data_IF_641381032922
#
_entry.id   IF_641381032922
#
_cell.length_a   1.000
_cell.length_b   1.000
_cell.length_c   1.000
_cell.angle_alpha   90.00
_cell.angle_beta   90.00
_cell.angle_gamma   90.00
#
_symmetry.space_group_name_H-M   'P 1'
#
loop_
_entity.id
_entity.type
_entity.pdbx_description
1 polymer ?
#
# COMPACT_ATOMS: atom_id res chain seq x y z
N UNK A 1 -3.50 2.88 -48.78
CA UNK A 1 -4.31 3.21 -47.68
C UNK A 1 -3.13 4.06 -46.23
N UNK A 2 -3.33 4.59 -46.14
CA UNK A 2 -2.19 5.46 -44.80
C UNK A 2 -2.64 5.64 -43.47
N UNK A 3 -3.78 4.15 -43.28
CA UNK A 3 -4.50 4.57 -41.98
C UNK A 3 -5.45 5.71 -41.66
N UNK A 4 -5.87 6.94 -42.66
CA UNK A 4 -6.57 7.58 -42.00
C UNK A 4 -8.15 6.80 -41.85
N UNK A 5 -9.05 7.37 -41.36
CA UNK A 5 -10.37 6.92 -40.64
C UNK A 5 -10.89 8.45 -41.39
N UNK A 6 -12.07 8.87 -41.84
CA UNK A 6 -13.04 9.20 -42.38
C UNK A 6 -13.99 9.42 -41.01
N UNK A 7 -14.04 11.45 -40.19
CA UNK A 7 -14.93 11.18 -39.42
C UNK A 7 -15.81 11.89 -39.37
N UNK A 8 -15.64 13.07 -40.20
CA UNK A 8 -16.72 14.15 -40.68
C UNK A 8 -16.74 15.02 -41.49
N UNK A 9 -17.92 15.74 -42.75
CA UNK A 9 -17.39 16.49 -43.60
C UNK A 9 -18.64 17.81 -42.88
N UNK A 10 -18.44 18.99 -43.53
CA UNK A 10 -18.69 20.70 -42.90
C UNK A 10 -20.09 20.58 -43.59
N UNK A 11 -20.14 19.77 -44.72
CA UNK A 11 -21.55 19.88 -45.71
C UNK A 11 -21.72 18.84 -46.68
N UNK A 12 -23.00 18.93 -47.13
CA UNK A 12 -23.16 17.34 -47.99
C UNK A 12 -22.68 17.72 -49.90
N UNK A 13 -21.84 16.81 -49.69
CA UNK A 13 -20.57 17.66 -51.11
C UNK A 13 -21.13 17.43 -52.54
N UNK A 14 -22.53 16.47 -52.84
CA UNK A 14 -23.50 16.41 -53.72
C UNK A 14 -24.59 17.25 -54.01
N UNK A 15 -24.70 18.15 -53.18
CA UNK A 15 -25.06 19.66 -53.09
C UNK A 15 -24.65 20.88 -53.60
N UNK A 16 -24.76 21.02 -54.89
CA UNK A 16 -23.80 21.84 -56.06
C UNK A 16 -25.12 23.30 -55.94
N UNK A 17 -24.14 24.48 -55.41
CA UNK A 17 -25.19 25.95 -55.07
C UNK A 17 -24.07 26.74 -56.17
N UNK A 18 -24.95 27.79 -56.50
CA UNK A 18 -24.24 28.89 -57.62
C UNK A 18 -23.22 29.67 -57.15
N UNK A 19 -22.47 28.95 -55.45
CA UNK A 19 -21.73 29.57 -55.19
C UNK A 19 -20.53 28.96 -54.85
N UNK A 20 -19.38 29.29 -54.93
CA UNK A 20 -18.21 28.43 -54.90
C UNK A 20 -17.84 27.57 -53.15
N UNK A 21 -18.18 26.51 -52.99
CA UNK A 21 -17.81 26.02 -51.87
C UNK A 21 -16.74 25.64 -51.41
N UNK A 22 -16.48 25.82 -49.85
CA UNK A 22 -15.24 24.77 -49.07
C UNK A 22 -16.04 23.59 -48.40
N UNK A 23 -15.31 22.48 -48.95
CA UNK A 23 -15.97 21.13 -48.19
C UNK A 23 -14.73 20.85 -47.19
N UNK A 24 -14.76 20.84 -46.07
CA UNK A 24 -13.67 20.32 -44.92
C UNK A 24 -14.17 18.58 -44.84
N UNK A 25 -13.23 18.15 -45.21
CA UNK A 25 -12.94 16.71 -44.35
C UNK A 25 -12.29 16.61 -43.69
N UNK A 26 -12.93 15.79 -42.64
CA UNK A 26 -12.07 15.58 -41.42
C UNK A 26 -11.69 13.97 -41.03
N UNK A 27 -9.82 14.03 -41.23
CA UNK A 27 -9.85 12.46 -40.99
C UNK A 27 -9.25 12.78 -39.96
N UNK A 28 -8.91 11.52 -39.03
CA UNK A 28 -7.95 10.92 -37.88
C UNK A 28 -7.84 9.59 -38.41
N UNK A 29 -6.59 9.46 -37.68
CA UNK A 29 -5.50 7.84 -37.74
C UNK A 29 -6.01 7.29 -36.16
N UNK A 30 -6.20 6.10 -35.89
CA UNK A 30 -6.35 5.94 -34.80
C UNK A 30 -5.61 4.96 -34.73
N UNK A 31 -5.09 5.35 -33.34
CA UNK A 31 -3.82 4.93 -32.40
C UNK A 31 -3.50 3.14 -32.09
N UNK A 32 -2.30 2.83 -32.34
CA UNK A 32 -2.43 1.38 -32.67
C UNK A 32 -1.84 0.78 -31.23
N UNK A 33 -2.77 -0.17 -30.34
CA UNK A 33 -2.36 -0.70 -29.09
C UNK A 33 -0.96 -1.19 -29.36
N UNK A 34 0.16 -1.19 -28.66
CA UNK A 34 1.35 -1.53 -28.74
C UNK A 34 1.31 -2.01 -26.55
N UNK A 35 0.33 -2.37 -25.72
CA UNK A 35 0.65 -2.38 -24.76
C UNK A 35 1.67 -3.73 -24.37
N UNK A 36 1.15 -4.89 -25.34
CA UNK A 36 1.53 -6.05 -25.29
C UNK A 36 3.14 -5.92 -25.80
N UNK A 37 3.50 -5.56 -26.41
CA UNK A 37 5.06 -5.08 -27.10
C UNK A 37 5.67 -4.19 -26.53
N UNK A 38 5.30 -3.02 -26.42
CA UNK A 38 6.22 -1.57 -25.59
C UNK A 38 6.95 -2.38 -24.32
N UNK A 39 7.91 -2.50 -24.05
CA UNK A 39 8.73 -2.75 -22.99
C UNK A 39 8.36 -1.51 -21.47
N UNK A 40 8.21 -0.70 -22.49
CA UNK A 40 7.76 0.65 -21.41
C UNK A 40 6.35 0.48 -20.56
N UNK A 41 5.59 -0.40 -21.25
CA UNK A 41 4.32 -0.64 -20.96
C UNK A 41 4.44 -1.30 -19.95
N UNK A 42 4.98 -2.11 -19.04
CA UNK A 42 5.09 -3.31 -18.61
C UNK A 42 6.74 -3.08 -16.95
N UNK A 43 6.00 -3.33 -16.10
CA UNK A 43 7.62 -3.12 -15.25
C UNK A 43 7.51 -4.09 -14.23
N UNK A 44 8.13 -4.68 -13.68
CA UNK A 44 8.32 -5.69 -12.65
C UNK A 44 9.08 -5.26 -11.56
N UNK A 45 8.53 -5.20 -10.46
CA UNK A 45 9.05 -4.35 -9.25
C UNK A 45 9.22 -5.20 -7.74
N UNK A 46 10.02 -5.55 -6.92
CA UNK A 46 9.46 -6.16 -5.78
C UNK A 46 9.72 -4.74 -4.68
N UNK A 47 8.77 -5.49 -3.75
CA UNK A 47 9.09 -5.42 -2.01
C UNK A 47 9.34 -6.23 -1.16
N UNK A 48 10.48 -5.67 -0.58
CA UNK A 48 11.32 -6.46 0.63
C UNK A 48 10.77 -6.24 1.98
N UNK A 49 10.20 -7.10 3.02
CA UNK A 49 9.72 -7.10 3.88
C UNK A 49 10.71 -7.96 4.79
N UNK A 50 11.16 -6.89 5.97
CA UNK A 50 12.00 -7.43 6.68
C UNK A 50 11.35 -7.43 7.65
N UNK A 51 11.45 -8.36 8.59
CA UNK A 51 10.45 -9.51 9.71
C UNK A 51 11.57 -9.63 10.70
N UNK A 52 12.03 -8.93 11.89
CA UNK A 52 12.97 -8.49 13.11
C UNK A 52 12.19 -9.55 14.42
N UNK A 53 12.62 -10.63 14.39
CA UNK A 53 11.93 -11.67 15.78
C UNK A 53 12.08 -10.80 17.01
N UNK A 54 11.78 -11.36 18.23
CA UNK A 54 12.48 -11.37 19.73
C UNK A 54 13.55 -12.28 19.91
N UNK A 55 14.67 -11.44 20.74
CA UNK A 55 15.78 -12.85 20.40
C UNK A 55 16.82 -12.39 18.91
N UNK A 56 16.36 -11.34 17.89
CA UNK A 56 17.13 -11.02 17.11
C UNK A 56 17.33 -12.01 15.62
N UNK A 57 16.47 -12.79 15.32
CA UNK A 57 16.32 -13.48 14.68
C UNK A 57 15.37 -12.43 12.97
N UNK A 58 15.98 -12.70 11.86
CA UNK A 58 15.22 -11.59 11.04
C UNK A 58 14.76 -13.08 10.02
N UNK A 59 14.03 -12.30 9.04
CA UNK A 59 13.59 -12.95 7.98
C UNK A 59 13.07 -12.10 6.71
N UNK A 60 13.17 -12.28 5.64
CA UNK A 60 13.25 -11.30 4.38
C UNK A 60 12.15 -12.01 3.90
N UNK A 61 11.40 -11.60 3.45
CA UNK A 61 9.92 -11.70 2.60
C UNK A 61 10.07 -11.10 1.25
N UNK A 62 9.84 -11.69 0.18
CA UNK A 62 10.38 -10.70 -1.13
C UNK A 62 8.52 -10.97 -1.84
N UNK A 63 7.99 -9.99 -1.95
CA UNK A 63 6.86 -9.93 -2.86
C UNK A 63 7.06 -9.08 -4.47
N UNK A 64 6.26 -9.65 -4.95
CA UNK A 64 6.98 -9.09 -6.62
C UNK A 64 5.90 -8.78 -7.45
N UNK A 65 5.46 -7.54 -7.73
CA UNK A 65 4.69 -7.46 -9.00
C UNK A 65 4.64 -7.03 -10.07
N UNK A 66 4.00 -6.92 -10.75
CA UNK A 66 3.88 -6.73 -12.49
C UNK A 66 3.00 -5.94 -12.24
N UNK A 67 3.25 -4.15 -12.77
CA UNK A 67 2.73 -3.56 -13.49
C UNK A 67 2.85 -3.45 -14.17
N UNK A 68 1.63 -2.51 -15.17
CA UNK A 68 0.55 -2.49 -16.70
C UNK A 68 0.23 -1.66 -16.72
N UNK A 69 0.99 -0.74 -18.23
CA UNK A 69 -0.04 0.38 -18.51
C UNK A 69 -0.31 0.43 -20.08
N UNK A 70 -1.40 1.21 -20.79
CA UNK A 70 -1.62 0.85 -21.94
C UNK A 70 -1.00 1.93 -22.51
N UNK A 71 -0.13 1.40 -23.77
CA UNK A 71 0.95 2.15 -24.54
C UNK A 71 0.00 2.50 -26.22
N UNK A 72 -0.07 3.27 -26.27
CA UNK A 72 -1.09 3.56 -27.80
C UNK A 72 0.14 4.19 -29.00
N UNK A 73 0.62 3.53 -29.76
CA UNK A 73 1.52 4.80 -30.69
C UNK A 73 0.79 4.92 -31.85
N UNK A 74 0.78 6.05 -32.26
CA UNK A 74 0.69 6.71 -33.43
C UNK A 74 1.05 6.30 -34.76
N UNK A 75 0.40 5.69 -35.78
CA UNK A 75 1.12 5.14 -36.65
C UNK A 75 1.80 5.93 -37.58
N UNK A 76 1.95 7.25 -37.78
CA UNK A 76 2.39 8.43 -38.79
C UNK A 76 3.92 9.05 -37.67
N UNK A 77 3.67 9.77 -36.65
CA UNK A 77 4.51 9.79 -35.98
C UNK A 77 5.38 8.83 -35.14
N UNK A 78 5.07 7.62 -34.77
CA UNK A 78 5.51 6.88 -34.14
C UNK A 78 5.61 7.00 -33.09
N UNK A 79 4.98 8.18 -32.34
CA UNK A 79 4.92 8.48 -30.96
C UNK A 79 4.27 7.48 -30.41
N UNK A 80 4.44 7.12 -29.23
CA UNK A 80 3.55 6.05 -28.03
C UNK A 80 3.13 7.19 -26.71
N UNK A 81 1.67 7.28 -26.63
CA UNK A 81 1.51 7.49 -25.77
C UNK A 81 1.18 6.64 -24.65
N UNK A 82 0.97 6.97 -23.09
CA UNK A 82 1.71 5.74 -21.89
C UNK A 82 0.07 6.49 -21.57
N UNK A 83 -0.75 5.35 -20.74
CA UNK A 83 -2.15 5.35 -20.09
C UNK A 83 -1.28 5.16 -18.32
N UNK A 84 -2.39 5.47 -17.81
CA UNK A 84 -1.92 4.93 -15.80
C UNK A 84 -1.40 4.48 -15.97
N UNK A 85 -0.30 3.60 -15.08
CA UNK A 85 -0.18 2.44 -14.26
C UNK A 85 -0.95 1.49 -13.51
N UNK A 86 -1.03 0.42 -13.70
CA UNK A 86 -2.25 -0.64 -12.79
C UNK A 86 -1.57 -1.83 -11.86
N UNK A 87 -1.73 -2.22 -11.15
CA UNK A 87 -0.89 -3.45 -9.98
C UNK A 87 -0.78 -2.46 -9.05
N UNK A 88 -0.10 -3.47 -8.25
CA UNK A 88 0.02 -2.96 -6.61
C UNK A 88 0.88 -3.93 -6.03
N UNK A 89 1.16 -3.63 -4.68
CA UNK A 89 1.71 -5.13 -3.62
C UNK A 89 0.63 -5.29 -2.44
N UNK A 90 0.45 -6.52 -2.55
CA UNK A 90 -0.99 -7.02 -1.47
C UNK A 90 -0.63 -6.34 -0.43
N UNK A 91 -1.43 -6.34 0.79
CA UNK A 91 -1.19 -5.98 2.02
C UNK A 91 -0.48 -7.62 2.30
N UNK A 92 0.33 -7.44 3.79
CA UNK A 92 1.04 -8.55 4.55
C UNK A 92 0.85 -8.48 5.80
N UNK A 93 -0.02 -9.21 5.65
CA UNK A 93 -0.19 -9.26 7.79
C UNK A 93 1.02 -9.63 8.47
N UNK A 94 1.15 -9.15 9.21
CA UNK A 94 3.05 -9.33 10.33
C UNK A 94 2.05 -10.88 11.08
N UNK A 95 2.82 -11.62 10.88
CA UNK A 95 2.50 -12.93 12.17
C UNK A 95 2.64 -12.54 13.81
N UNK A 96 1.63 -12.97 14.09
CA UNK A 96 0.90 -12.81 15.15
C UNK A 96 2.11 -13.62 16.50
N UNK A 97 2.31 -12.91 16.81
CA UNK A 97 3.79 -13.58 18.63
C UNK A 97 2.68 -13.47 19.40
N UNK A 98 2.65 -14.41 20.47
CA UNK A 98 1.94 -14.30 22.04
C UNK A 98 2.83 -13.27 22.30
N UNK A 99 2.02 -12.28 23.23
CA UNK A 99 2.69 -11.60 23.86
C UNK A 99 3.60 -10.22 23.33
N UNK A 100 3.66 -10.03 22.47
CA UNK A 100 3.67 -8.94 21.78
C UNK A 100 3.03 -8.56 20.71
N UNK A 101 3.38 -6.76 20.15
CA UNK A 101 2.55 -6.36 20.02
C UNK A 101 3.35 -6.07 18.51
N UNK A 102 3.22 -6.13 16.76
CA UNK A 102 3.69 -5.87 15.69
C UNK A 102 3.74 -4.89 15.32
N UNK A 103 4.57 -3.84 15.08
CA UNK A 103 4.99 -2.57 14.47
C UNK A 103 5.56 -2.79 12.80
N UNK A 104 4.87 -1.79 12.23
CA UNK A 104 5.30 -1.21 11.13
C UNK A 104 5.99 -0.34 10.44
N UNK A 105 7.46 -0.20 10.44
CA UNK A 105 8.08 1.06 10.40
C UNK A 105 8.13 2.25 11.51
N UNK A 106 8.19 1.57 12.80
CA UNK A 106 8.02 1.64 13.74
C UNK A 106 6.93 2.19 14.12
N UNK A 107 5.46 2.10 13.24
CA UNK A 107 4.22 2.35 14.44
C UNK A 107 3.72 0.98 14.34
N UNK A 108 2.71 0.89 15.52
CA UNK A 108 1.83 -0.15 15.94
C UNK A 108 0.94 -0.35 14.27
N UNK A 109 0.84 -1.64 14.05
CA UNK A 109 0.14 -2.04 13.30
C UNK A 109 0.15 -3.50 12.78
N UNK A 110 -0.77 -4.07 12.49
CA UNK A 110 -0.47 -5.75 12.34
C UNK A 110 -0.44 -6.17 10.97
N UNK A 111 -0.31 -5.04 9.86
CA UNK A 111 -0.12 -5.38 8.47
C UNK A 111 0.95 -4.70 7.37
N UNK A 112 1.25 -4.98 7.15
CA UNK A 112 2.27 -3.71 5.86
C UNK A 112 0.83 -3.40 5.19
N UNK A 113 1.04 -2.18 4.57
CA UNK A 113 -0.05 -1.91 3.57
C UNK A 113 0.10 -2.19 2.18
N UNK A 114 -1.18 -2.65 1.43
CA UNK A 114 -1.14 -2.58 -0.23
C UNK A 114 -0.70 -1.41 -0.60
N UNK A 115 -0.01 -1.41 -2.05
CA UNK A 115 0.25 -0.15 -2.04
C UNK A 115 -0.27 -0.19 -3.72
N UNK A 116 -1.09 0.87 -4.42
CA UNK A 116 -1.27 0.45 -5.86
C UNK A 116 -0.76 1.68 -6.07
N UNK A 117 -0.69 1.04 -7.49
CA UNK A 117 -0.06 2.04 -8.55
C UNK A 117 -1.26 2.56 -9.80
N UNK A 118 -0.66 3.55 -9.53
CA UNK A 118 -1.56 4.82 -10.61
C UNK A 118 -0.75 5.61 -10.87
N UNK A 119 -1.18 6.60 -11.73
CA UNK A 119 -1.05 7.72 -12.25
C UNK A 119 0.10 8.97 -10.86
N UNK A 120 -0.42 8.85 -10.11
CA UNK A 120 0.49 9.44 -8.66
C UNK A 120 1.36 8.56 -8.28
N UNK A 121 1.60 7.48 -8.06
CA UNK A 121 1.77 6.43 -7.79
C UNK A 121 2.82 5.22 -8.84
N UNK A 122 4.03 5.75 -9.01
CA UNK A 122 4.74 5.31 -10.33
C UNK A 122 5.61 3.76 -9.64
N UNK A 123 5.32 2.94 -10.62
CA UNK A 123 5.97 1.40 -10.01
C UNK A 123 7.41 1.82 -9.48
N UNK A 124 7.77 1.17 -8.43
CA UNK A 124 8.97 1.35 -7.93
C UNK A 124 9.23 0.19 -6.36
N UNK A 125 10.59 0.09 -6.46
CA UNK A 125 10.49 -0.94 -5.41
C UNK A 125 10.66 -0.73 -4.05
N UNK A 126 9.89 -1.47 -3.21
CA UNK A 126 10.04 -0.55 -1.76
C UNK A 126 10.23 -1.76 -0.69
N UNK A 127 10.08 -1.05 0.36
CA UNK A 127 10.88 -1.66 1.31
C UNK A 127 9.87 -1.34 2.61
N UNK A 128 9.66 -3.07 3.37
CA UNK A 128 9.35 -2.10 4.82
C UNK A 128 10.07 -3.14 5.72
N UNK A 129 9.79 -2.56 6.98
CA UNK A 129 10.05 -3.50 8.57
C UNK A 129 9.05 -3.91 9.25
N UNK A 130 9.15 -5.07 9.88
CA UNK A 130 8.23 -5.21 10.71
C UNK A 130 9.00 -6.02 12.18
N UNK A 131 8.81 -4.89 13.21
CA UNK A 131 9.49 -5.27 14.51
C UNK A 131 8.27 -5.57 15.55
N UNK A 132 8.72 -5.81 16.67
CA UNK A 132 7.87 -6.50 17.67
C UNK A 132 8.20 -5.70 18.90
N UNK A 133 7.17 -5.33 19.72
CA UNK A 133 7.17 -5.26 21.42
C UNK A 133 6.69 -5.50 22.19
N UNK A 134 7.04 -5.73 23.70
CA UNK A 134 6.51 -6.46 24.20
C UNK A 134 4.76 -5.83 24.73
N UNK A 135 3.83 -6.64 24.97
CA UNK A 135 2.40 -6.00 25.13
C UNK A 135 2.45 -5.41 26.38
N UNK A 136 1.87 -4.32 26.30
CA UNK A 136 1.53 -3.54 28.18
C UNK A 136 0.45 -4.54 28.57
N UNK A 137 0.43 -4.70 29.67
CA UNK A 137 -0.02 -4.95 30.98
C UNK A 137 -0.06 -4.64 32.02
N UNK A 138 -1.32 -4.25 32.84
CA UNK A 138 -1.75 -4.05 33.75
C UNK A 138 -1.89 -5.16 35.16
N UNK A 139 -1.61 -4.67 35.86
CA UNK A 139 -1.64 -5.80 37.50
C UNK A 139 -2.05 -5.07 38.15
N UNK A 140 -3.16 -5.84 39.11
CA UNK A 140 -3.85 -4.98 40.56
C UNK A 140 -3.61 -6.04 41.37
N UNK A 141 -2.44 -5.18 42.50
CA UNK A 141 -2.21 -5.74 43.97
C UNK A 141 -3.78 -5.57 44.88
N UNK A 142 -3.94 -6.52 45.90
CA UNK A 142 -4.99 -6.51 46.60
C UNK A 142 -4.13 -6.80 47.75
N UNK A 143 -4.15 -5.71 48.62
CA UNK A 143 -4.02 -5.95 50.13
C UNK A 143 -4.78 -6.32 51.06
N UNK A 144 -4.58 -7.84 52.04
CA UNK A 144 -6.09 -7.91 52.37
C UNK A 144 -5.51 -7.98 53.75
N UNK A 145 -6.29 -8.03 54.70
CA UNK A 145 -6.17 -8.27 56.12
C UNK A 145 -6.76 -10.04 56.15
N UNK A 146 -5.96 -10.14 57.87
CA UNK A 146 -6.73 -11.69 58.46
C UNK A 146 -7.82 -12.17 58.29
N UNK A 147 -8.55 -10.90 58.25
CA UNK A 147 -10.16 -11.55 58.11
C UNK A 147 -10.20 -12.10 56.19
N UNK A 148 -9.33 -11.69 55.60
CA UNK A 148 -9.68 -11.58 53.99
C UNK A 148 -10.72 -10.62 53.36
N UNK A 149 -10.81 -9.08 53.93
CA UNK A 149 -10.93 -8.15 53.55
C UNK A 149 -9.90 -7.13 52.61
N UNK A 150 -10.14 -6.89 51.65
CA UNK A 150 -9.54 -5.69 50.98
C UNK A 150 -8.70 -4.39 52.02
N UNK A 151 -7.96 -4.17 52.31
CA UNK A 151 -7.68 -2.88 52.89
C UNK A 151 -7.46 -1.63 51.95
N UNK A 152 -6.50 -2.25 51.01
CA UNK A 152 -5.87 -1.20 49.34
C UNK A 152 -6.04 -2.37 48.40
N UNK A 153 -5.92 -1.42 47.42
CA UNK A 153 -5.70 -1.90 46.09
C UNK A 153 -5.22 -1.00 44.97
N UNK A 154 -3.44 -1.49 44.58
CA UNK A 154 -2.57 -1.05 43.83
C UNK A 154 -2.60 -1.56 42.37
N UNK A 155 -2.84 -0.43 41.36
CA UNK A 155 -2.62 -1.09 39.83
C UNK A 155 -0.94 -0.42 39.56
N UNK A 156 -0.54 -1.04 39.06
CA UNK A 156 0.73 -1.71 38.28
C UNK A 156 0.79 -1.31 36.75
N UNK A 157 1.20 -0.22 36.18
CA UNK A 157 0.99 -0.47 34.62
C UNK A 157 2.85 -1.31 34.34
N UNK A 158 2.73 -1.78 33.42
CA UNK A 158 3.98 -3.10 32.84
C UNK A 158 4.19 -3.57 31.50
N UNK A 159 5.16 -4.00 31.16
CA UNK A 159 4.94 -5.22 29.96
C UNK A 159 4.69 -6.51 30.43
N UNK A 160 4.21 -7.39 29.59
CA UNK A 160 4.04 -8.92 29.39
C UNK A 160 5.98 -9.10 29.66
N UNK A 161 6.30 -10.00 30.93
CA UNK A 161 7.85 -10.69 30.84
C UNK A 161 9.00 -9.85 32.11
N UNK A 162 8.08 -8.41 32.39
CA UNK A 162 8.84 -7.26 33.19
C UNK A 162 8.44 -8.01 34.44
N UNK A 163 9.63 -8.07 35.11
CA UNK A 163 9.50 -7.70 36.75
C UNK A 163 9.37 -6.44 37.59
N UNK A 164 8.42 -6.06 38.76
CA UNK A 164 8.32 -4.70 39.21
C UNK A 164 8.37 -5.21 40.31
N UNK A 165 9.17 -4.18 41.35
CA UNK A 165 9.58 -4.30 42.80
C UNK A 165 8.17 -3.53 43.20
N UNK A 166 7.38 -4.41 44.25
CA UNK A 166 6.15 -3.67 45.00
C UNK A 166 6.53 -3.25 45.99
N UNK A 167 6.84 -2.04 46.43
CA UNK A 167 7.00 -1.32 47.67
C UNK A 167 6.35 -1.45 48.22
N UNK A 168 6.95 -1.86 49.41
CA UNK A 168 5.68 -2.33 50.48
C UNK A 168 5.13 -0.95 51.01
N UNK A 169 4.05 -0.66 50.42
CA UNK A 169 3.01 0.39 51.41
C UNK A 169 1.89 -0.10 52.15
N UNK A 170 2.62 -0.44 53.60
CA UNK A 170 2.05 -0.59 54.56
C UNK A 170 0.34 0.30 54.73
N UNK A 171 -0.98 -0.24 54.47
CA UNK A 171 -2.36 0.75 54.90
C UNK A 171 -2.19 1.26 56.08
N UNK A 172 -2.62 2.54 55.87
CA UNK A 172 -2.63 3.14 57.02
C UNK A 172 -3.55 2.57 58.39
N UNK A 173 -2.74 2.10 59.30
CA UNK A 173 -3.67 1.45 60.56
C UNK A 173 -3.32 -0.28 60.62
N UNK A 174 -1.75 -0.26 59.71
CA UNK A 174 -1.43 -1.53 59.59
C UNK A 174 -0.24 -1.73 59.85
N UNK A 175 0.12 -2.73 60.56
CA UNK A 175 1.72 -2.96 61.12
C UNK A 175 2.61 -4.29 60.29
#
# INVERSE_FOLDING_TARGET
DKGYKFVSQSTDPTNFCTKDQVIKLIFNHPGIDVSDTDPKAKKLVNRTITIKYPGGKTQEITQTAVATRTATMDPISKVVTYGDWTGGFKEFTAPVLPNYVSQVDGKDAESVPAIVFDKDHEPSDAKATIDYHTKPNTQTIKYINDRGEIVKTQTIDGYVGTTHEVTDATPTGYE
#
